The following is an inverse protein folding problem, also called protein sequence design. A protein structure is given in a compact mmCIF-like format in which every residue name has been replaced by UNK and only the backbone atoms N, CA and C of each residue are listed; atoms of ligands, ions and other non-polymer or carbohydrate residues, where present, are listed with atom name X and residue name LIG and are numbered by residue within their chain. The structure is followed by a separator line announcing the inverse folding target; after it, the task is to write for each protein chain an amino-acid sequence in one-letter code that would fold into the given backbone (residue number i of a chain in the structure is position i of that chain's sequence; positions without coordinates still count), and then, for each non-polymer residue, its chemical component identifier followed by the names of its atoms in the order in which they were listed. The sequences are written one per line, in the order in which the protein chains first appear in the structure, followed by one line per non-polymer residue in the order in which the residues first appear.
data_IF_529444534333
#
_entry.id   IF_529444534333
#
_cell.length_a   1.000
_cell.length_b   1.000
_cell.length_c   1.000
_cell.angle_alpha   90.00
_cell.angle_beta   90.00
_cell.angle_gamma   90.00
#
_symmetry.space_group_name_H-M   'P 1'
#
loop_
_entity.id
_entity.type
_entity.pdbx_description
1 polymer ?
#
# COMPACT_ATOMS: atom_id res chain seq x y z
N UNK A 1 10.02 -36.99 -25.21
CA UNK A 1 9.28 -35.50 -25.60
C UNK A 1 9.11 -35.06 -24.28
N UNK A 2 10.39 -34.80 -22.95
CA UNK A 2 11.40 -33.49 -23.00
C UNK A 2 10.44 -32.11 -23.26
N UNK A 3 10.49 -31.63 -21.79
CA UNK A 3 10.55 -30.40 -22.01
C UNK A 3 9.32 -29.71 -21.34
N UNK A 4 8.68 -29.88 -20.56
CA UNK A 4 7.86 -29.16 -19.26
C UNK A 4 8.50 -29.24 -18.39
N UNK A 5 10.05 -28.44 -18.16
CA UNK A 5 10.58 -27.98 -17.26
C UNK A 5 10.90 -26.51 -17.25
N UNK A 6 11.02 -26.12 -15.84
CA UNK A 6 11.56 -24.46 -16.08
C UNK A 6 10.60 -23.07 -16.09
N UNK A 7 9.52 -23.40 -15.08
CA UNK A 7 8.83 -21.68 -15.35
C UNK A 7 7.70 -21.76 -13.96
N UNK A 8 8.32 -22.48 -12.70
CA UNK A 8 7.98 -22.05 -11.75
C UNK A 8 8.72 -22.59 -10.84
N UNK A 9 10.37 -22.22 -11.20
CA UNK A 9 11.20 -22.18 -9.94
C UNK A 9 12.26 -20.70 -10.21
N UNK A 10 11.46 -19.56 -10.62
CA UNK A 10 12.51 -18.53 -10.61
C UNK A 10 12.08 -17.26 -9.44
N UNK A 11 10.81 -18.07 -8.83
CA UNK A 11 10.44 -16.94 -7.32
C UNK A 11 10.64 -17.47 -6.29
N UNK A 12 11.17 -18.65 -6.20
CA UNK A 12 11.79 -19.34 -4.93
C UNK A 12 13.42 -18.25 -3.84
N UNK A 13 13.60 -17.66 -4.86
CA UNK A 13 15.17 -17.04 -4.93
C UNK A 13 14.98 -15.95 -4.07
N UNK A 14 13.97 -14.49 -4.34
CA UNK A 14 13.80 -13.45 -3.64
C UNK A 14 13.31 -12.57 -2.71
N UNK A 15 12.86 -13.41 -1.54
CA UNK A 15 12.52 -13.12 -0.49
C UNK A 15 12.99 -13.52 0.93
N UNK A 16 13.77 -12.43 1.10
CA UNK A 16 14.90 -12.90 2.08
C UNK A 16 14.23 -12.44 4.04
N UNK A 17 13.25 -11.51 3.59
CA UNK A 17 13.04 -10.93 4.79
C UNK A 17 11.33 -11.18 5.17
N UNK A 18 11.05 -12.16 6.16
CA UNK A 18 9.72 -11.98 6.37
C UNK A 18 8.69 -11.25 7.65
N UNK A 19 8.03 -10.95 7.96
CA UNK A 19 7.76 -10.51 8.95
C UNK A 19 7.42 -10.91 9.74
N UNK A 20 7.98 -10.25 11.40
CA UNK A 20 7.66 -11.10 12.54
C UNK A 20 6.22 -11.22 13.18
N UNK A 21 5.59 -10.65 12.67
CA UNK A 21 4.17 -10.60 12.80
C UNK A 21 3.07 -10.44 11.53
N UNK A 22 2.36 -11.18 11.71
CA UNK A 22 1.12 -11.05 10.24
C UNK A 22 -0.29 -11.60 11.32
N UNK A 23 -0.70 -10.82 11.89
CA UNK A 23 -1.78 -10.94 11.96
C UNK A 23 -2.73 -10.92 10.92
N UNK A 24 -4.21 -11.64 11.42
CA UNK A 24 -5.31 -11.56 10.26
C UNK A 24 -5.73 -10.25 10.01
N UNK A 25 -5.83 -9.46 9.06
CA UNK A 25 -6.44 -8.16 8.92
C UNK A 25 -7.64 -8.40 8.28
N UNK A 26 -8.50 -8.15 9.58
CA UNK A 26 -10.03 -7.81 9.26
C UNK A 26 -10.51 -5.91 9.03
N UNK A 27 -11.17 -5.91 7.62
CA UNK A 27 -11.47 -4.94 7.45
C UNK A 27 -13.35 -4.75 7.37
N UNK A 28 -13.88 -4.10 8.81
CA UNK A 28 -15.05 -4.10 8.86
C UNK A 28 -16.20 -3.50 7.64
N UNK A 29 -15.18 -2.96 7.06
CA UNK A 29 -15.87 -2.09 5.62
C UNK A 29 -14.94 -2.27 4.33
N UNK A 30 -15.18 -2.87 2.85
CA UNK A 30 -14.24 -2.48 2.15
C UNK A 30 -14.53 -1.31 1.12
N UNK A 31 -15.92 -1.14 0.82
CA UNK A 31 -16.37 -0.53 0.10
C UNK A 31 -15.93 1.31 0.70
N UNK A 32 -15.83 2.00 -0.53
CA UNK A 32 -15.37 3.32 0.10
C UNK A 32 -16.37 3.91 0.13
N UNK A 33 -16.13 5.18 1.40
CA UNK A 33 -17.69 5.90 1.18
C UNK A 33 -17.51 7.24 -0.11
N UNK A 34 -18.37 7.23 -0.43
CA UNK A 34 -18.77 7.67 -1.82
C UNK A 34 -19.64 9.44 -1.49
N UNK A 35 -19.29 10.07 -2.18
CA UNK A 35 -20.98 11.09 -1.56
C UNK A 35 -21.90 10.91 -2.65
N UNK A 36 -22.69 11.59 -1.72
CA UNK A 36 -24.29 11.15 -2.45
C UNK A 36 -24.28 12.09 -3.74
N UNK A 37 -25.17 11.20 -4.65
CA UNK A 37 -25.22 11.76 -6.11
C UNK A 37 -23.72 12.21 -6.87
N UNK A 38 -22.63 11.13 -6.54
CA UNK A 38 -21.52 11.14 -7.46
C UNK A 38 -21.30 10.21 -8.69
N UNK A 39 -22.46 9.45 -8.66
CA UNK A 39 -22.81 8.77 -9.94
C UNK A 39 -23.30 9.16 -11.35
N UNK A 40 -24.77 10.13 -10.29
CA UNK A 40 -25.24 10.74 -11.56
C UNK A 40 -24.45 12.07 -12.15
N UNK A 41 -23.73 12.85 -11.55
CA UNK A 41 -23.14 14.15 -12.00
C UNK A 41 -22.15 14.21 -11.77
N UNK A 42 -21.21 14.48 -13.29
CA UNK A 42 -19.37 14.14 -13.63
C UNK A 42 -18.91 15.59 -12.67
N UNK A 43 -20.03 16.64 -12.68
CA UNK A 43 -18.87 17.85 -11.86
C UNK A 43 -19.01 17.78 -10.21
N UNK A 44 -19.79 16.59 -9.89
CA UNK A 44 -19.57 15.62 -8.21
C UNK A 44 -18.76 14.63 -8.04
N UNK A 45 -17.64 15.15 -7.50
CA UNK A 45 -16.34 14.10 -7.25
C UNK A 45 -16.97 13.19 -6.15
N UNK A 46 -16.40 11.81 -6.30
CA UNK A 46 -16.77 11.11 -5.51
C UNK A 46 -16.34 10.84 -4.09
N UNK A 47 -15.21 11.82 -3.34
CA UNK A 47 -14.72 12.23 -2.14
C UNK A 47 -15.88 12.16 -1.55
N UNK A 48 -15.77 12.00 -0.48
CA UNK A 48 -17.14 12.13 0.86
C UNK A 48 -17.06 13.44 0.96
N UNK A 49 -18.05 13.90 1.23
CA UNK A 49 -18.66 14.69 1.85
C UNK A 49 -19.89 15.06 2.59
N UNK A 50 -19.85 15.72 4.51
CA UNK A 50 -21.29 15.16 4.84
C UNK A 50 -22.29 16.14 4.40
N UNK A 51 -23.39 15.32 3.92
CA UNK A 51 -24.44 16.10 3.68
C UNK A 51 -25.09 16.94 4.84
N UNK A 52 -25.53 18.30 4.46
CA UNK A 52 -26.07 18.97 5.33
C UNK A 52 -27.47 19.54 5.08
N UNK A 53 -28.22 19.38 4.04
CA UNK A 53 -29.48 19.70 3.60
C UNK A 53 -30.21 19.04 4.37
N UNK A 54 -31.78 19.64 4.74
CA UNK A 54 -33.16 19.41 5.47
C UNK A 54 -33.41 18.12 5.24
N UNK A 55 -33.59 17.84 4.00
CA UNK A 55 -34.38 16.61 3.53
C UNK A 55 -33.23 15.92 3.23
N UNK A 56 -32.12 15.85 3.05
CA UNK A 56 -31.20 14.98 2.66
C UNK A 56 -31.16 13.28 3.51
N UNK A 57 -31.63 12.56 2.48
CA UNK A 57 -31.69 11.30 2.84
C UNK A 57 -30.41 10.41 3.35
N UNK A 58 -29.37 10.40 2.84
CA UNK A 58 -28.15 10.12 4.17
C UNK A 58 -27.70 10.76 5.01
N UNK A 59 -28.52 12.01 4.94
CA UNK A 59 -28.29 13.01 6.32
C UNK A 59 -29.46 12.02 7.73
N UNK A 60 -30.12 11.87 6.84
CA UNK A 60 -31.50 11.04 7.82
C UNK A 60 -31.31 9.73 7.97
N UNK A 61 -30.40 9.45 7.73
CA UNK A 61 -29.95 7.50 7.82
C UNK A 61 -31.20 7.07 6.98
N UNK A 62 -31.73 7.45 5.95
CA UNK A 62 -32.99 6.13 5.74
C UNK A 62 -32.27 4.97 5.53
N UNK A 63 -32.84 3.97 5.58
CA UNK A 63 -32.33 2.46 4.79
C UNK A 63 -32.23 2.29 3.52
N UNK A 64 -31.81 1.89 3.14
CA UNK A 64 -31.16 1.41 1.61
C UNK A 64 -30.02 2.96 0.85
N UNK A 65 -29.89 3.75 1.37
CA UNK A 65 -29.20 4.84 1.15
C UNK A 65 -27.73 4.76 1.82
N UNK A 66 -26.72 4.90 1.05
CA UNK A 66 -25.25 5.34 1.41
C UNK A 66 -24.94 5.48 2.76
N UNK A 67 -24.00 5.03 3.50
CA UNK A 67 -23.73 4.82 4.89
C UNK A 67 -22.83 5.77 5.30
N UNK A 68 -23.01 6.67 6.01
CA UNK A 68 -22.02 7.77 6.47
C UNK A 68 -20.97 7.27 7.04
N UNK A 69 -19.32 7.76 7.00
CA UNK A 69 -18.54 7.35 8.03
C UNK A 69 -19.08 7.48 9.64
N UNK A 70 -18.37 6.78 9.98
CA UNK A 70 -18.21 6.89 11.77
C UNK A 70 -17.59 6.38 12.53
N UNK A 71 -16.79 6.26 13.46
CA UNK A 71 -15.71 5.66 14.26
C UNK A 71 -15.78 4.25 14.66
N UNK A 72 -17.35 3.76 14.29
CA UNK A 72 -17.46 2.01 14.28
C UNK A 72 -16.60 1.53 13.11
N UNK A 73 -16.42 1.91 12.44
CA UNK A 73 -16.07 1.46 10.98
C UNK A 73 -14.35 1.53 11.22
N UNK A 74 -13.55 1.69 12.42
CA UNK A 74 -12.26 2.30 12.71
C UNK A 74 -11.74 0.39 12.42
N UNK A 75 -10.83 0.46 11.97
CA UNK A 75 -10.05 -0.65 12.17
C UNK A 75 -8.93 -0.99 12.97
N UNK A 76 -8.71 -2.21 13.60
CA UNK A 76 -8.41 -2.33 14.66
C UNK A 76 -6.58 -1.42 15.02
N UNK A 77 -6.16 -1.43 16.42
CA UNK A 77 -5.15 -0.38 16.67
C UNK A 77 -3.95 -1.36 16.36
N UNK A 78 -3.82 -2.33 16.36
CA UNK A 78 -2.52 -3.31 15.96
C UNK A 78 -2.65 -3.42 14.54
N UNK A 79 -3.30 -3.35 13.45
CA UNK A 79 -4.03 -3.92 12.49
C UNK A 79 -3.96 -2.60 11.35
N UNK A 80 -4.05 -1.63 12.38
CA UNK A 80 -4.52 0.03 11.20
C UNK A 80 -2.96 0.21 10.08
N UNK A 81 -3.27 0.36 9.44
CA UNK A 81 -1.72 1.02 8.66
C UNK A 81 -0.85 -0.39 8.07
N UNK A 82 -0.97 -1.51 8.03
CA UNK A 82 -0.82 -2.48 7.94
C UNK A 82 -0.68 -2.77 6.13
N UNK A 83 0.27 -3.30 5.66
CA UNK A 83 -0.03 -4.02 4.10
C UNK A 83 -0.35 -5.68 4.36
N UNK A 84 -1.08 -6.30 3.65
CA UNK A 84 -1.44 -7.09 3.50
C UNK A 84 -0.14 -8.57 3.52
N UNK A 85 1.16 -7.92 3.39
CA UNK A 85 2.78 -8.65 3.09
C UNK A 85 2.45 -8.45 4.88
N UNK A 86 1.99 -8.19 5.75
CA UNK A 86 2.25 -7.69 7.08
C UNK A 86 3.00 -6.96 7.83
N UNK A 87 4.08 -5.71 6.81
CA UNK A 87 4.60 -4.87 7.21
C UNK A 87 3.66 -3.58 6.99
N UNK A 88 4.53 -2.46 7.59
CA UNK A 88 3.97 -1.07 7.63
C UNK A 88 4.80 -0.78 6.51
N UNK A 89 4.14 0.61 5.91
CA UNK A 89 4.89 1.06 5.00
C UNK A 89 5.70 2.05 5.32
N UNK A 90 6.42 2.58 4.92
CA UNK A 90 7.30 3.75 5.42
C UNK A 90 8.11 4.65 3.91
N UNK A 91 7.42 5.80 3.69
CA UNK A 91 8.32 6.80 2.12
C UNK A 91 9.18 7.29 3.02
N UNK A 92 10.15 6.93 2.03
CA UNK A 92 11.72 6.78 2.00
C UNK A 92 12.06 7.68 0.54
N UNK A 93 12.44 9.07 1.10
CA UNK A 93 13.33 9.70 0.12
C UNK A 93 14.49 9.73 -0.30
N UNK A 94 15.29 9.44 0.64
CA UNK A 94 17.11 9.50 0.81
C UNK A 94 17.53 8.42 1.08
N UNK A 95 18.92 7.78 1.23
CA UNK A 95 19.47 6.84 2.21
C UNK A 95 19.86 6.36 3.31
N UNK A 96 19.98 7.78 3.49
CA UNK A 96 20.10 8.29 5.32
C UNK A 96 18.65 7.76 5.76
N UNK A 97 17.21 7.95 5.25
CA UNK A 97 15.96 7.70 5.54
C UNK A 97 16.02 6.29 6.24
N UNK A 98 16.49 5.58 5.04
CA UNK A 98 16.93 3.79 5.11
C UNK A 98 17.48 2.99 6.09
N UNK A 99 18.39 3.92 6.77
CA UNK A 99 19.94 3.67 7.87
C UNK A 99 18.75 3.77 8.92
N UNK A 100 17.41 4.37 9.42
CA UNK A 100 16.53 4.28 10.70
C UNK A 100 15.60 2.97 10.46
N UNK A 101 15.54 1.90 8.92
CA UNK A 101 14.75 0.94 9.23
C UNK A 101 15.90 -0.04 9.00
N UNK A 102 16.87 -0.19 9.44
CA UNK A 102 18.09 -0.99 9.47
C UNK A 102 17.54 -1.52 11.18
N UNK A 103 17.39 -1.10 11.94
CA UNK A 103 16.78 -2.37 13.30
C UNK A 103 14.85 -2.88 13.41
N UNK A 104 14.75 -2.09 12.31
CA UNK A 104 13.16 -2.58 12.30
C UNK A 104 12.94 -2.81 10.96
N UNK A 105 13.84 -3.57 10.15
CA UNK A 105 13.52 -4.68 9.10
C UNK A 105 12.23 -5.29 8.51
N UNK A 106 11.85 -6.33 9.94
CA UNK A 106 11.23 -6.89 9.82
C UNK A 106 9.73 -6.51 10.14
N UNK A 107 9.68 -5.54 10.61
CA UNK A 107 8.12 -4.77 10.76
C UNK A 107 7.89 -3.58 9.85
N UNK A 108 8.90 -2.96 9.15
CA UNK A 108 8.41 -1.82 8.15
C UNK A 108 9.25 -2.20 6.66
N UNK A 109 8.02 -1.98 5.93
CA UNK A 109 8.84 -1.98 4.70
C UNK A 109 9.12 -0.52 3.49
N UNK A 110 10.01 0.00 2.89
CA UNK A 110 10.64 1.06 2.40
C UNK A 110 9.85 1.01 1.37
N UNK A 111 9.26 2.24 0.79
CA UNK A 111 8.69 2.94 -0.56
C UNK A 111 9.31 3.82 -1.23
N UNK A 112 9.68 3.71 -2.16
CA UNK A 112 10.94 5.14 -2.35
C UNK A 112 9.75 6.17 -2.97
N UNK A 113 9.65 7.12 -2.91
CA UNK A 113 9.33 8.43 -2.82
C UNK A 113 8.87 8.83 -4.58
N UNK A 114 7.67 9.16 -5.16
CA UNK A 114 7.33 9.42 -6.21
C UNK A 114 9.20 10.32 -6.75
N UNK A 115 9.19 11.40 -6.27
CA UNK A 115 10.20 12.72 -6.31
C UNK A 115 11.62 12.10 -6.82
N UNK A 116 12.00 10.62 -6.38
CA UNK A 116 13.26 10.61 -6.15
C UNK A 116 13.76 9.80 -7.74
N UNK A 117 14.71 10.58 -8.18
CA UNK A 117 15.50 10.10 -9.44
C UNK A 117 15.95 8.95 -9.71
N UNK A 118 15.90 8.19 -11.15
CA UNK A 118 16.36 6.71 -11.13
C UNK A 118 18.09 6.51 -10.55
N UNK A 119 18.80 7.53 -10.62
CA UNK A 119 20.22 7.52 -10.30
C UNK A 119 20.58 7.21 -8.62
N UNK A 120 19.24 8.17 -8.08
CA UNK A 120 19.33 7.94 -6.41
C UNK A 120 18.50 6.78 -5.76
N UNK A 121 17.79 6.24 -6.65
CA UNK A 121 17.16 4.93 -6.99
C UNK A 121 17.88 3.97 -7.08
N UNK A 122 18.71 3.93 -7.55
CA UNK A 122 19.71 2.71 -7.48
C UNK A 122 20.69 2.48 -6.33
N UNK A 123 21.09 3.61 -6.04
CA UNK A 123 21.88 3.71 -4.70
C UNK A 123 20.92 3.52 -3.53
N UNK A 124 19.81 3.80 -3.16
CA UNK A 124 18.76 3.23 -2.28
C UNK A 124 18.38 1.87 -2.37
N UNK A 125 18.27 0.80 -3.45
CA UNK A 125 18.21 -0.42 -4.06
C UNK A 125 19.14 -0.95 -3.21
N UNK A 126 20.55 -0.65 -3.83
CA UNK A 126 22.03 -1.02 -3.34
C UNK A 126 21.88 -1.06 -1.94
N UNK A 127 21.63 -0.07 -1.50
CA UNK A 127 21.72 -0.14 0.13
C UNK A 127 20.12 -0.87 0.70
N UNK A 128 19.51 -0.96 0.56
CA UNK A 128 18.36 -1.73 0.67
C UNK A 128 18.82 -3.30 0.90
N UNK A 129 19.42 -3.75 -0.27
CA UNK A 129 20.36 -4.89 -0.24
C UNK A 129 20.99 -5.10 1.21
N UNK A 130 22.06 -4.14 1.17
CA UNK A 130 22.79 -4.31 2.18
C UNK A 130 22.62 -4.12 3.88
N UNK A 131 21.49 -3.64 4.10
CA UNK A 131 21.06 -3.78 5.14
C UNK A 131 19.48 -4.70 5.10
N UNK A 132 19.54 -5.67 4.11
CA UNK A 132 18.25 -6.79 3.99
C UNK A 132 16.81 -5.67 4.47
N UNK A 133 16.53 -4.64 3.80
CA UNK A 133 15.19 -4.07 3.91
C UNK A 133 14.31 -4.30 2.92
N UNK A 134 13.17 -4.76 3.12
CA UNK A 134 11.97 -4.86 2.08
C UNK A 134 11.39 -3.89 1.74
N UNK A 135 11.53 -3.43 0.09
CA UNK A 135 11.37 -2.05 -0.59
C UNK A 135 9.89 -2.94 -1.49
N UNK A 136 9.33 -1.97 -1.44
CA UNK A 136 7.49 -2.47 -2.28
C UNK A 136 8.08 -2.19 -3.94
N UNK A 137 8.39 -1.27 -3.94
CA UNK A 137 8.86 -0.77 -5.63
C UNK A 137 9.95 -0.58 -6.16
N UNK A 138 11.43 -1.55 -5.36
CA UNK A 138 12.62 -1.63 -6.15
C UNK A 138 12.70 -1.71 -7.10
N UNK A 139 12.06 -1.72 -8.09
CA UNK A 139 12.77 -2.05 -9.67
C UNK A 139 11.69 -0.81 -10.64
N UNK A 140 11.07 -0.16 -10.02
CA UNK A 140 10.40 1.53 -10.22
C UNK A 140 11.18 2.43 -11.13
N UNK A 141 11.47 2.62 -12.25
CA UNK A 141 12.14 3.57 -13.29
C UNK A 141 13.55 2.86 -13.02
N UNK A 142 13.62 1.37 -12.67
CA UNK A 142 15.37 1.34 -13.55
C UNK A 142 15.02 0.06 -14.37
N UNK A 143 15.46 0.78 -15.57
CA UNK A 143 15.10 -0.38 -17.00
C UNK A 143 16.60 -1.04 -16.88
N UNK A 144 16.79 -2.48 -16.82
CA UNK A 144 18.09 -2.91 -17.19
C UNK A 144 18.39 -2.69 -18.88
N UNK A 145 19.39 -2.12 -18.71
CA UNK A 145 19.63 -2.54 -20.68
C UNK A 145 19.08 -3.90 -20.89
N UNK A 146 18.79 -4.39 -21.96
CA UNK A 146 18.39 -5.30 -22.48
C UNK A 146 19.98 -5.93 -23.21
N UNK A 147 20.81 -6.45 -22.53
CA UNK A 147 21.89 -6.97 -23.49
C UNK A 147 21.35 -8.18 -24.38
N UNK A 148 21.71 -8.17 -25.75
CA UNK A 148 21.01 -9.03 -26.35
C UNK A 148 22.02 -10.44 -26.62
#
# INVERSE_FOLDING_TARGET
VHSFSVACEVDRYKMTIRPVYRPTIVKKRTKKFVRHQSDRYGKIKRNWRKPKGIDNRVRRRFKGQYLMPNIGYGSSAKTKHMMPTGFRKVLVHNVKELEVLMMQNRKFAGEIAHGVSAKKRKAIVERAQQLSVRLTNGNARLRSEENE
#
